data_IF_553105614189
#
_entry.id   IF_553105614189
#
_cell.length_a   1.000
_cell.length_b   1.000
_cell.length_c   1.000
_cell.angle_alpha   90.00
_cell.angle_beta   90.00
_cell.angle_gamma   90.00
#
_symmetry.space_group_name_H-M   'P 1'
#
loop_
_entity.id
_entity.type
_entity.pdbx_description
1 polymer ?
#
# COMPACT_ATOMS: atom_id res chain seq x y z
N UNK A 1 -6.15 13.74 -42.53
CA UNK A 1 -5.04 12.85 -42.82
C UNK A 1 -4.48 12.87 -41.59
N UNK A 2 -4.86 11.73 -41.18
CA UNK A 2 -4.47 11.62 -39.59
C UNK A 2 -2.54 11.72 -39.33
N UNK A 3 -1.53 11.71 -38.76
CA UNK A 3 0.25 11.41 -38.69
C UNK A 3 -0.12 10.35 -38.29
N UNK A 4 0.68 9.44 -39.19
CA UNK A 4 0.74 8.01 -37.97
C UNK A 4 1.93 8.51 -37.41
N UNK A 5 1.86 8.14 -36.27
CA UNK A 5 2.54 7.99 -35.23
C UNK A 5 4.20 7.45 -35.48
N UNK A 6 4.95 8.17 -35.10
CA UNK A 6 6.63 7.42 -35.10
C UNK A 6 6.68 6.39 -34.55
N UNK A 7 7.20 5.23 -35.11
CA UNK A 7 7.47 3.91 -34.36
C UNK A 7 7.99 4.05 -33.51
N UNK A 8 8.66 4.85 -32.50
CA UNK A 8 9.33 5.17 -31.10
C UNK A 8 8.18 5.87 -30.39
N UNK A 9 7.44 6.60 -30.55
CA UNK A 9 6.03 6.94 -29.67
C UNK A 9 5.41 5.38 -29.10
N UNK A 10 4.90 4.65 -30.18
CA UNK A 10 4.05 3.91 -29.70
C UNK A 10 4.79 2.52 -28.89
N UNK A 11 5.85 2.70 -29.28
CA UNK A 11 6.90 1.72 -28.39
C UNK A 11 6.69 2.28 -26.75
N UNK A 12 6.98 3.80 -26.72
CA UNK A 12 7.16 4.01 -25.65
C UNK A 12 5.46 4.35 -25.06
N UNK A 13 4.75 4.35 -25.34
CA UNK A 13 2.96 4.25 -24.88
C UNK A 13 2.59 2.50 -24.55
N UNK A 14 3.13 2.01 -25.41
CA UNK A 14 3.27 0.59 -24.76
C UNK A 14 3.54 0.26 -23.86
N UNK A 15 5.05 0.44 -23.83
CA UNK A 15 5.85 0.83 -22.50
C UNK A 15 5.29 1.25 -21.09
N UNK A 16 4.39 2.49 -21.48
CA UNK A 16 3.87 3.16 -19.83
C UNK A 16 2.78 2.36 -20.00
N UNK A 17 2.11 1.88 -20.66
CA UNK A 17 0.74 0.49 -20.67
C UNK A 17 0.90 -0.19 -19.70
N UNK A 18 2.26 -1.22 -19.88
CA UNK A 18 2.70 -2.42 -19.49
C UNK A 18 3.29 -2.11 -18.06
N UNK A 19 3.62 -0.54 -17.62
CA UNK A 19 4.40 -0.52 -16.84
C UNK A 19 2.89 -0.22 -15.67
N UNK A 20 1.81 0.53 -15.91
CA UNK A 20 0.76 0.74 -15.59
C UNK A 20 -0.09 -0.66 -15.25
N UNK A 21 -0.31 -1.65 -16.22
CA UNK A 21 -0.68 -2.93 -15.85
C UNK A 21 0.16 -3.24 -14.68
N UNK A 22 1.08 -3.44 -14.48
CA UNK A 22 1.73 -4.03 -13.35
C UNK A 22 1.98 -3.60 -12.32
N UNK A 23 1.96 -2.28 -12.29
CA UNK A 23 2.21 -1.87 -10.88
C UNK A 23 0.49 -1.32 -10.07
N UNK A 24 -0.21 -0.87 -11.17
CA UNK A 24 -1.54 0.24 -10.65
C UNK A 24 -2.33 -1.03 -9.66
N UNK A 25 -2.83 -2.07 -9.46
CA UNK A 25 -3.42 -2.69 -8.88
C UNK A 25 -2.75 -2.57 -7.73
N UNK A 26 -1.64 -2.67 -7.45
CA UNK A 26 -0.87 -3.43 -6.36
C UNK A 26 -0.51 -1.99 -5.72
N UNK A 27 -0.23 -1.24 -6.45
CA UNK A 27 -0.34 0.87 -5.79
C UNK A 27 -1.62 1.31 -5.39
N UNK A 28 -2.56 1.26 -5.80
CA UNK A 28 -3.97 1.13 -5.67
C UNK A 28 -4.26 0.30 -4.16
N UNK A 29 -3.58 -0.60 -4.37
CA UNK A 29 -4.20 -1.54 -2.86
C UNK A 29 -3.50 -0.98 -1.93
N UNK A 30 -2.56 -1.10 -1.80
CA UNK A 30 -1.22 -0.37 -1.09
C UNK A 30 -2.12 1.11 -0.68
N UNK A 31 -2.34 2.25 -1.32
CA UNK A 31 -2.94 3.58 -1.39
C UNK A 31 -4.05 3.54 -0.27
N UNK A 32 -4.86 2.61 -0.59
CA UNK A 32 -6.47 2.09 0.11
C UNK A 32 -5.93 1.82 1.24
N UNK A 33 -5.32 1.11 2.05
CA UNK A 33 -4.76 0.42 3.31
C UNK A 33 -4.20 1.28 4.24
N UNK A 34 -3.22 2.61 2.98
CA UNK A 34 -3.01 3.64 3.90
C UNK A 34 -4.00 4.77 3.97
N UNK A 35 -5.04 4.79 3.35
CA UNK A 35 -6.17 6.25 4.03
C UNK A 35 -6.85 5.17 4.29
N UNK A 36 -7.28 3.73 4.58
CA UNK A 36 -8.50 3.47 5.45
C UNK A 36 -9.28 3.51 4.64
N UNK A 37 -9.44 3.25 3.55
CA UNK A 37 -10.52 2.87 2.88
C UNK A 37 -11.18 3.73 1.54
N UNK A 38 -10.10 5.23 2.16
CA UNK A 38 -10.79 6.69 1.26
C UNK A 38 -10.29 6.00 -0.45
N UNK A 39 -11.44 5.74 -1.00
CA UNK A 39 -11.13 5.31 -2.58
C UNK A 39 -10.78 6.36 -3.38
N UNK A 40 -11.34 7.60 -3.16
CA UNK A 40 -11.35 9.14 -4.14
C UNK A 40 -9.75 9.40 -3.85
N UNK A 41 -9.17 9.21 -2.57
CA UNK A 41 -7.54 9.55 -2.19
C UNK A 41 -6.93 9.05 -2.50
N UNK A 42 -7.31 7.67 -2.32
CA UNK A 42 -5.93 6.42 -3.14
C UNK A 42 -6.17 6.11 -4.60
N UNK A 43 -7.38 6.42 -5.07
CA UNK A 43 -7.30 6.36 -6.53
C UNK A 43 -6.49 7.66 -6.85
N UNK A 44 -6.48 9.08 -6.57
CA UNK A 44 -5.39 10.05 -6.86
C UNK A 44 -3.82 9.94 -6.12
N UNK A 45 -3.86 9.53 -5.11
CA UNK A 45 -2.56 9.04 -4.89
C UNK A 45 -1.67 8.34 -5.83
N UNK A 46 -2.18 7.31 -6.63
CA UNK A 46 -1.81 5.95 -6.76
C UNK A 46 -1.74 6.27 -8.54
N UNK A 47 -2.63 7.69 -9.09
CA UNK A 47 -2.60 7.96 -10.43
C UNK A 47 -1.54 8.96 -10.50
N UNK A 48 -1.15 9.83 -9.13
CA UNK A 48 -0.14 11.02 -9.62
C UNK A 48 1.21 10.59 -9.23
N UNK A 49 1.51 8.57 -8.44
CA UNK A 49 3.18 8.13 -8.81
C UNK A 49 3.05 7.70 -10.03
N UNK A 50 1.98 7.27 -10.55
CA UNK A 50 2.27 5.89 -11.54
C UNK A 50 2.42 7.34 -12.77
N UNK A 51 1.82 8.78 -12.79
CA UNK A 51 1.99 9.21 -13.81
C UNK A 51 4.08 10.07 -13.66
N UNK A 52 4.03 10.55 -12.57
CA UNK A 52 5.15 10.87 -12.20
C UNK A 52 7.17 9.67 -12.22
N UNK A 53 5.96 8.37 -12.26
CA UNK A 53 7.05 7.36 -12.50
C UNK A 53 7.24 7.08 -14.12
N UNK A 54 6.47 7.56 -15.01
CA UNK A 54 5.97 7.40 -16.31
C UNK A 54 7.38 8.57 -17.41
N UNK A 55 7.30 9.45 -16.61
CA UNK A 55 8.12 10.48 -16.79
C UNK A 55 9.94 9.96 -16.36
N UNK A 56 9.94 9.00 -15.77
CA UNK A 56 11.18 8.63 -15.23
C UNK A 56 11.31 7.10 -15.26
N UNK A 57 10.43 6.40 -16.45
CA UNK A 57 10.54 5.17 -16.57
C UNK A 57 12.55 4.22 -16.82
N UNK A 58 13.07 5.42 -17.89
CA UNK A 58 14.38 5.13 -18.09
C UNK A 58 14.83 5.18 -16.69
N UNK A 59 14.99 5.39 -15.75
CA UNK A 59 16.07 5.55 -14.80
C UNK A 59 15.25 4.73 -13.75
N UNK A 60 13.75 4.13 -13.73
CA UNK A 60 13.32 2.63 -12.80
C UNK A 60 13.03 1.34 -13.59
N UNK A 61 14.42 1.35 -14.21
CA UNK A 61 14.44 -0.14 -15.01
C UNK A 61 14.38 -1.28 -14.14
N UNK A 62 14.57 -1.39 -13.00
CA UNK A 62 14.33 -2.20 -11.92
C UNK A 62 12.92 -2.72 -11.39
N UNK A 63 12.19 -3.50 -11.70
CA UNK A 63 10.65 -3.27 -10.91
C UNK A 63 10.52 -3.42 -9.54
N UNK A 64 12.07 -4.01 -9.36
CA UNK A 64 11.89 -3.41 -7.47
C UNK A 64 12.10 -2.52 -6.98
N UNK A 65 13.02 -1.94 -7.43
CA UNK A 65 13.17 -0.19 -6.98
C UNK A 65 12.15 0.49 -7.59
N UNK A 66 11.20 0.25 -8.75
CA UNK A 66 9.93 1.30 -9.00
C UNK A 66 8.71 1.30 -7.95
N UNK A 67 8.73 -0.20 -7.87
CA UNK A 67 7.65 -0.62 -6.12
C UNK A 67 7.68 -0.28 -5.16
N UNK A 68 9.12 0.19 -4.72
CA UNK A 68 9.79 0.99 -3.79
C UNK A 68 9.64 2.31 -3.66
N UNK A 69 9.94 3.22 -4.87
CA UNK A 69 9.88 4.41 -5.55
C UNK A 69 8.24 4.84 -5.38
N UNK A 70 7.25 4.05 -6.26
CA UNK A 70 6.01 4.52 -6.39
C UNK A 70 5.33 4.49 -4.57
N UNK A 71 5.97 3.58 -4.05
CA UNK A 71 5.33 3.41 -2.57
C UNK A 71 5.70 4.92 -1.56
N UNK A 72 7.13 4.84 -1.39
CA UNK A 72 7.62 6.23 -1.34
C UNK A 72 6.64 7.69 -1.81
N UNK A 73 6.72 7.82 -2.83
CA UNK A 73 5.88 8.70 -3.18
C UNK A 73 4.34 8.72 -3.04
N UNK A 74 4.18 7.60 -2.56
CA UNK A 74 2.40 7.46 -2.22
C UNK A 74 3.02 8.22 -0.56
N UNK A 75 3.87 7.70 -0.10
CA UNK A 75 3.79 8.16 1.42
C UNK A 75 3.93 9.26 1.82
N UNK A 76 4.91 10.34 0.98
CA UNK A 76 4.95 11.47 0.75
C UNK A 76 3.79 12.44 0.75
N UNK A 77 3.49 12.11 -0.46
CA UNK A 77 1.96 12.58 -1.02
C UNK A 77 0.95 12.66 0.72
N UNK A 78 0.73 11.16 0.66
CA UNK A 78 -0.42 11.62 1.86
C UNK A 78 0.14 12.59 2.94
N UNK A 79 1.25 12.96 3.52
CA UNK A 79 1.21 13.74 4.42
C UNK A 79 1.54 15.44 3.96
N UNK A 80 1.99 15.06 2.68
CA UNK A 80 2.08 16.67 2.18
C UNK A 80 0.60 16.92 1.60
N UNK A 81 -0.35 16.64 1.46
CA UNK A 81 -1.71 16.98 0.66
C UNK A 81 -2.63 17.50 2.06
N UNK A 82 -3.34 18.32 1.69
CA UNK A 82 -4.55 18.41 2.64
C UNK A 82 -5.52 17.07 2.60
N UNK A 83 -6.15 16.50 3.41
CA UNK A 83 -7.43 15.69 3.53
C UNK A 83 -8.45 16.86 2.79
N UNK A 84 -9.33 16.14 1.81
CA UNK A 84 -10.09 16.35 1.12
C UNK A 84 -11.50 16.17 2.27
N UNK A 85 -12.83 16.44 1.73
CA UNK A 85 -13.89 15.68 2.49
C UNK A 85 -13.65 14.19 2.71
N UNK A 86 -13.73 14.03 4.14
CA UNK A 86 -13.66 12.50 4.72
C UNK A 86 -14.92 11.98 4.20
N UNK A 87 -14.55 10.46 3.39
CA UNK A 87 -15.69 9.76 2.95
C UNK A 87 -16.47 9.36 4.31
N UNK A 88 -17.53 8.95 4.47
CA UNK A 88 -18.49 8.69 5.45
C UNK A 88 -17.94 6.86 5.37
N UNK A 89 -17.80 6.63 6.80
CA UNK A 89 -17.45 5.42 7.16
C UNK A 89 -17.90 3.87 6.81
N UNK A 90 -19.14 4.17 6.34
CA UNK A 90 -19.82 3.56 5.36
C UNK A 90 -18.97 2.99 4.23
N UNK A 91 -18.84 3.62 3.85
CA UNK A 91 -18.38 3.61 2.17
C UNK A 91 -16.64 3.56 2.26
N UNK A 92 -16.07 3.90 3.47
CA UNK A 92 -14.93 3.32 3.53
C UNK A 92 -14.77 1.69 4.18
N UNK A 93 -15.83 1.00 4.54
CA UNK A 93 -16.08 -0.21 5.11
C UNK A 93 -16.23 -0.88 4.43
N UNK A 94 -17.33 -0.18 2.90
CA UNK A 94 -17.75 -1.03 1.86
C UNK A 94 -16.41 -1.16 0.82
N UNK A 95 -15.57 -0.59 0.75
CA UNK A 95 -14.69 -0.82 0.01
C UNK A 95 -13.45 -1.98 0.27
N UNK A 96 -13.02 -1.64 1.97
CA UNK A 96 -12.28 -2.69 2.60
C UNK A 96 -13.06 -3.74 2.68
N UNK A 97 -14.18 -4.23 3.11
CA UNK A 97 -14.92 -5.36 3.22
C UNK A 97 -14.81 -6.20 1.69
N UNK A 98 -15.00 -5.86 0.45
CA UNK A 98 -14.54 -6.30 -0.81
C UNK A 98 -12.39 -6.75 -0.79
N UNK A 99 -12.18 -6.14 -0.43
CA UNK A 99 -10.62 -6.83 -0.10
C UNK A 99 -10.69 -7.84 1.15
N UNK A 100 -11.53 -8.68 1.55
CA UNK A 100 -11.34 -9.18 2.81
C UNK A 100 -11.06 -8.67 3.82
N UNK A 101 -11.16 -7.66 4.11
CA UNK A 101 -10.37 -6.59 5.04
C UNK A 101 -11.80 -6.22 6.31
N UNK A 102 -11.58 -6.88 7.42
CA UNK A 102 -12.91 -6.61 8.41
C UNK A 102 -12.36 -5.76 10.05
N UNK A 103 -13.19 -5.25 10.37
CA UNK A 103 -13.30 -4.35 11.24
C UNK A 103 -12.16 -4.51 12.20
N UNK A 104 -11.45 -5.70 12.31
CA UNK A 104 -10.04 -6.02 13.59
C UNK A 104 -9.29 -5.25 12.83
N UNK A 105 -8.90 -5.83 11.59
CA UNK A 105 -8.13 -5.42 10.42
C UNK A 105 -7.91 -3.81 10.68
N UNK A 106 -9.14 -3.25 10.40
CA UNK A 106 -9.59 -1.73 10.30
C UNK A 106 -9.04 -1.42 11.34
N UNK A 107 -9.24 -1.43 12.34
CA UNK A 107 -9.07 -1.26 13.84
C UNK A 107 -7.43 -0.73 14.26
N UNK A 108 -6.68 -2.57 13.41
CA UNK A 108 -5.65 -2.66 13.62
C UNK A 108 -4.87 -1.36 12.89
N UNK A 109 -5.07 -1.61 11.65
CA UNK A 109 -4.40 -0.50 10.93
C UNK A 109 -5.12 1.11 11.61
N UNK A 110 -5.56 1.45 11.68
CA UNK A 110 -6.05 2.60 12.16
C UNK A 110 -5.16 2.94 13.72
N UNK A 111 -4.58 2.21 14.16
CA UNK A 111 -4.25 2.06 15.39
C UNK A 111 -2.65 2.77 15.22
N UNK A 112 -1.84 2.61 14.23
CA UNK A 112 -0.60 2.74 13.59
C UNK A 112 -0.85 4.46 13.06
N UNK A 113 0.34 4.85 13.23
CA UNK A 113 0.77 6.10 12.25
C UNK A 113 1.42 6.01 10.89
N UNK A 114 1.00 6.91 10.08
CA UNK A 114 1.30 6.44 8.52
C UNK A 114 2.32 5.74 8.55
N UNK A 115 3.41 6.10 8.59
CA UNK A 115 4.86 5.25 8.18
C UNK A 115 4.87 3.94 8.94
N UNK A 116 3.92 3.76 10.19
CA UNK A 116 3.96 2.26 10.85
C UNK A 116 3.32 1.39 9.83
N UNK A 117 1.70 2.31 8.92
CA UNK A 117 1.11 1.34 8.53
C UNK A 117 1.83 1.16 7.33
N UNK A 118 2.63 2.01 6.64
CA UNK A 118 3.15 1.90 5.51
C UNK A 118 4.61 0.83 5.36
N UNK A 119 5.41 0.97 6.63
CA UNK A 119 6.12 -0.16 6.80
C UNK A 119 5.46 -1.62 6.87
N UNK A 120 4.51 -1.62 7.32
CA UNK A 120 3.76 -3.15 8.06
C UNK A 120 2.99 -3.45 7.06
N UNK A 121 2.30 -2.99 5.63
CA UNK A 121 1.61 -2.97 4.82
C UNK A 121 2.64 -3.46 3.43
N UNK A 122 3.74 -2.63 3.61
CA UNK A 122 5.11 -2.99 2.22
C UNK A 122 5.46 -4.67 2.70
N UNK A 123 6.12 -4.80 3.91
CA UNK A 123 6.51 -5.58 4.82
C UNK A 123 5.85 -7.25 4.40
N UNK A 124 4.73 -6.66 5.13
CA UNK A 124 3.73 -8.26 5.48
C UNK A 124 2.91 -8.48 3.98
N UNK A 125 2.23 -6.90 3.59
CA UNK A 125 1.05 -7.71 2.54
C UNK A 125 1.98 -8.09 1.69
N UNK A 126 2.34 -6.80 0.81
CA UNK A 126 3.21 -6.48 -0.70
C UNK A 126 4.78 -7.66 -0.47
N UNK A 127 4.73 -8.21 0.72
CA UNK A 127 6.26 -8.74 0.62
C UNK A 127 7.39 -8.37 0.22
N UNK A 128 7.65 -6.94 0.69
CA UNK A 128 8.83 -6.24 0.05
C UNK A 128 10.04 -6.51 1.13
N UNK A 129 11.70 -6.50 0.19
CA UNK A 129 12.66 -6.34 0.98
C UNK A 129 12.38 -5.67 1.88
N UNK A 130 13.33 -5.89 3.15
CA UNK A 130 13.74 -5.20 4.02
C UNK A 130 14.15 -3.20 3.75
N UNK A 131 15.46 -3.70 2.61
CA UNK A 131 16.48 -2.15 2.03
C UNK A 131 15.00 -1.35 1.45
N UNK A 132 13.78 -1.72 0.51
CA UNK A 132 13.04 -1.58 -0.21
C UNK A 132 11.71 -0.36 0.80
N UNK A 133 11.80 -1.48 2.11
CA UNK A 133 10.73 -1.00 3.00
C UNK A 133 11.21 0.08 3.91
N UNK A 134 12.33 0.30 3.94
CA UNK A 134 13.77 1.33 4.44
C UNK A 134 13.28 1.98 3.63
N UNK A 135 13.39 2.57 2.64
CA UNK A 135 13.41 3.27 1.38
C UNK A 135 11.59 4.01 1.46
N UNK A 136 10.95 2.82 1.43
CA UNK A 136 9.50 3.86 1.42
C UNK A 136 9.50 4.37 2.75
N UNK A 137 9.60 3.83 4.04
CA UNK A 137 9.56 4.76 5.20
C UNK A 137 10.39 5.77 5.71
N UNK A 138 11.70 6.07 4.78
CA UNK A 138 12.57 7.25 5.14
C UNK A 138 13.62 6.87 6.43
N UNK A 139 14.32 5.21 6.29
CA UNK A 139 14.30 4.94 7.68
C UNK A 139 15.71 4.29 7.77
N UNK A 140 16.91 4.18 8.77
CA UNK A 140 17.99 2.90 8.51
C UNK A 140 17.33 1.46 8.94
N UNK A 141 17.83 0.91 8.46
CA UNK A 141 17.61 -1.12 8.80
C UNK A 141 17.56 -1.21 10.11
N UNK A 142 18.29 -0.64 11.28
CA UNK A 142 18.09 -0.54 13.01
C UNK A 142 16.72 0.04 13.28
N UNK A 143 16.40 1.09 12.40
CA UNK A 143 15.23 1.76 13.19
C UNK A 143 14.12 1.72 12.58
N UNK A 144 14.30 0.68 11.20
CA UNK A 144 13.14 -0.07 10.78
C UNK A 144 12.67 -1.38 11.65
N UNK A 145 13.65 -2.00 11.91
CA UNK A 145 13.64 -2.98 12.87
C UNK A 145 12.54 -2.95 14.35
N UNK A 146 12.91 -1.69 14.71
CA UNK A 146 12.05 -1.37 16.02
C UNK A 146 11.02 -0.64 15.40
N UNK A 147 10.70 0.37 14.44
CA UNK A 147 9.48 0.52 13.96
C UNK A 147 8.55 -0.57 13.96
N UNK A 148 9.35 -2.07 12.73
CA UNK A 148 8.04 -2.73 12.68
C UNK A 148 7.83 -3.53 13.76
N UNK A 149 9.02 -3.57 14.84
CA UNK A 149 7.90 -4.51 16.19
C UNK A 149 6.89 -3.85 17.18
N UNK A 150 7.08 -1.99 16.84
CA UNK A 150 6.26 -1.51 17.96
C UNK A 150 4.85 -1.58 17.26
N UNK A 151 4.98 -1.35 15.42
CA UNK A 151 4.11 -1.56 14.47
C UNK A 151 3.21 -2.78 14.96
N UNK A 152 3.85 -3.68 14.77
CA UNK A 152 3.60 -5.18 15.23
C UNK A 152 2.50 -5.27 16.64
N UNK A 153 2.94 -4.49 17.48
CA UNK A 153 2.53 -5.25 19.46
C UNK A 153 1.30 -3.64 18.75
N UNK A 154 1.48 -2.67 18.32
CA UNK A 154 0.30 -1.23 18.44
C UNK A 154 -0.98 -2.00 17.53
N UNK A 155 -0.58 -2.49 16.84
CA UNK A 155 -1.47 -3.30 15.45
C UNK A 155 -2.74 -4.88 16.36
N UNK A 156 -1.94 -5.47 16.80
CA UNK A 156 -2.21 -6.51 17.97
C UNK A 156 -2.65 -6.46 18.23
N UNK A 157 -2.64 -5.23 19.90
CA UNK A 157 -3.30 -4.90 20.30
C UNK A 157 -4.56 -4.50 19.79
N UNK A 158 -4.67 -3.33 19.11
CA UNK A 158 -6.28 -2.79 18.28
C UNK A 158 -7.05 -3.95 17.36
N UNK A 159 -6.43 -4.77 16.97
CA UNK A 159 -7.20 -5.92 16.72
C UNK A 159 -7.66 -7.02 17.21
N UNK A 160 -7.41 -7.14 18.48
CA UNK A 160 -7.89 -8.01 19.31
C UNK A 160 -8.88 -7.60 20.12
N UNK A 161 -8.60 -5.79 20.56
CA UNK A 161 -9.90 -5.23 21.15
C UNK A 161 -11.22 -5.25 20.76
N UNK A 162 -10.82 -5.11 19.17
CA UNK A 162 -12.26 -5.44 18.34
C UNK A 162 -12.43 -6.59 17.61
N UNK A 163 -11.92 -7.34 17.73
CA UNK A 163 -12.19 -9.10 17.02
C UNK A 163 -12.89 -9.62 18.44
N UNK A 164 -12.56 -9.16 19.84
CA UNK A 164 -13.69 -10.13 20.74
C UNK A 164 -13.14 -11.53 20.91
N UNK A 165 -13.67 -12.28 21.87
CA UNK A 165 -13.90 -13.78 21.53
C UNK A 165 -14.14 -14.35 20.00
N UNK A 166 -14.61 -13.42 19.32
CA UNK A 166 -15.55 -13.99 18.30
C UNK A 166 -14.57 -15.07 17.19
N UNK A 167 -14.97 -15.89 16.94
CA UNK A 167 -14.22 -17.22 16.22
C UNK A 167 -14.01 -16.88 15.11
N UNK A 168 -12.96 -16.92 14.33
CA UNK A 168 -12.38 -16.89 12.99
C UNK A 168 -13.43 -17.29 11.97
N UNK A 169 -13.92 -16.47 11.46
CA UNK A 169 -14.39 -16.35 10.29
C UNK A 169 -13.18 -17.10 9.15
N UNK A 170 -13.25 -17.93 8.59
CA UNK A 170 -12.34 -18.63 7.51
C UNK A 170 -12.77 -17.77 6.31
N UNK A 171 -11.21 -17.82 5.76
CA UNK A 171 -11.30 -17.48 4.25
C UNK A 171 -9.73 -17.34 3.82
N UNK A 172 -8.97 -17.30 2.48
CA UNK A 172 -8.23 -17.92 2.25
C UNK A 172 -7.21 -16.08 2.15
N UNK A 173 -7.87 -15.13 2.32
CA UNK A 173 -6.96 -13.97 2.31
C UNK A 173 -7.02 -13.20 3.90
N UNK A 174 -7.84 -13.79 4.93
CA UNK A 174 -8.05 -13.53 6.45
C UNK A 174 -6.97 -14.98 7.13
N UNK A 175 -6.53 -16.02 6.46
CA UNK A 175 -5.88 -17.36 6.59
C UNK A 175 -4.48 -16.74 6.18
N UNK A 176 -4.22 -15.97 5.47
CA UNK A 176 -3.08 -15.53 4.57
C UNK A 176 -2.49 -14.44 5.48
N UNK A 177 -3.24 -13.19 5.92
CA UNK A 177 -3.20 -12.16 6.94
C UNK A 177 -2.80 -13.09 8.22
N UNK A 178 -3.67 -14.05 8.67
CA UNK A 178 -3.64 -14.95 10.14
C UNK A 178 -2.11 -15.74 9.95
N UNK A 179 -2.27 -16.22 8.56
CA UNK A 179 -0.62 -16.84 8.86
C UNK A 179 0.95 -15.98 8.97
N UNK A 180 0.52 -14.79 7.98
CA UNK A 180 1.25 -13.51 8.15
C UNK A 180 1.44 -13.78 9.72
N UNK A 181 0.67 -12.95 10.47
CA UNK A 181 0.99 -12.65 12.04
C UNK A 181 1.48 -13.43 12.70
N UNK A 182 0.64 -15.15 12.23
CA UNK A 182 1.55 -16.20 13.26
C UNK A 182 3.26 -16.40 12.42
N UNK A 183 3.49 -16.18 11.75
CA UNK A 183 5.17 -16.08 11.40
C UNK A 183 5.16 -14.69 11.43
N UNK A 184 5.08 -13.78 11.94
CA UNK A 184 5.63 -12.86 12.65
C UNK A 184 5.90 -13.29 13.98
N UNK A 185 5.22 -14.02 14.63
CA UNK A 185 5.74 -14.24 16.07
C UNK A 185 6.57 -15.65 16.24
N UNK A 186 6.79 -16.23 15.07
CA UNK A 186 8.09 -17.13 15.49
C UNK A 186 9.75 -16.85 14.91
#
# INVERSE_FOLDING_TARGET
MQPAASPSTAAAEAQHAAFRELHGPTLHGFALLLTLGDRARAARLSADALADASERLGELRHPERAAAWLRCRVVRDVTRRRRGPDPRRSDRMAILERMDVDDAIIAGLAALSLRERAALVAANIERLGLPDVAVIVGRSDRQLSDLLARARTRYFRAYAATAGDALPIAGPTVDRVRAIAARAMT
#
